data_IF_385956110632
#
_entry.id   IF_385956110632
#
_cell.length_a   1.000
_cell.length_b   1.000
_cell.length_c   1.000
_cell.angle_alpha   90.00
_cell.angle_beta   90.00
_cell.angle_gamma   90.00
#
_symmetry.space_group_name_H-M   'P 1'
#
loop_
_entity.id
_entity.type
_entity.pdbx_description
1 polymer ?
#
# COMPACT_ATOMS: atom_id res chain seq x y z
N UNK A 1 -23.32 6.74 3.30
CA UNK A 1 -23.62 6.01 4.08
C UNK A 1 -22.86 4.88 4.14
N UNK A 2 -21.55 4.64 4.52
CA UNK A 2 -21.49 3.38 3.73
C UNK A 2 -21.37 2.08 5.30
N UNK A 3 -22.08 1.14 4.56
CA UNK A 3 -22.56 -0.13 5.41
C UNK A 3 -21.09 -0.81 6.17
N UNK A 4 -21.41 -0.64 8.06
CA UNK A 4 -20.51 -1.38 8.78
C UNK A 4 -20.07 -2.77 8.01
N UNK A 5 -19.00 -2.70 7.77
CA UNK A 5 -18.46 -3.63 6.78
C UNK A 5 -16.73 -4.32 7.42
N UNK A 6 -16.58 -4.99 7.85
CA UNK A 6 -15.25 -5.62 8.18
C UNK A 6 -14.38 -4.61 8.35
N UNK A 7 -13.29 -3.80 9.21
CA UNK A 7 -12.82 -3.20 9.51
C UNK A 7 -11.40 -2.53 8.72
N UNK A 8 -11.92 -0.66 8.61
CA UNK A 8 -11.28 0.03 7.97
C UNK A 8 -10.16 -0.24 8.60
N UNK A 9 -9.03 -0.97 8.40
CA UNK A 9 -7.78 -0.83 9.20
C UNK A 9 -6.83 -0.27 8.72
N UNK A 10 -7.14 0.21 7.19
CA UNK A 10 -6.05 1.29 6.82
C UNK A 10 -6.22 2.79 7.19
N UNK A 11 -7.69 2.91 7.45
CA UNK A 11 -8.09 4.64 8.05
C UNK A 11 -7.30 4.35 9.25
N UNK A 12 -7.79 3.22 9.70
CA UNK A 12 -7.21 3.37 11.65
C UNK A 12 -5.88 3.56 11.42
N UNK A 13 -4.87 2.85 10.59
CA UNK A 13 -4.08 3.22 10.78
C UNK A 13 -3.17 4.58 10.52
N UNK A 14 -4.11 5.09 9.63
CA UNK A 14 -3.96 6.36 8.89
C UNK A 14 -3.91 7.50 10.00
N UNK A 15 -5.12 7.24 10.98
CA UNK A 15 -5.48 8.66 11.86
C UNK A 15 -4.53 8.30 12.92
N UNK A 16 -3.70 7.46 13.19
CA UNK A 16 -2.68 7.27 14.42
C UNK A 16 -1.34 7.73 14.23
N UNK A 17 -1.21 8.08 12.53
CA UNK A 17 -0.20 8.56 12.08
C UNK A 17 -0.30 10.12 12.63
N UNK A 18 1.19 11.00 12.98
CA UNK A 18 1.06 12.24 13.64
C UNK A 18 2.04 13.31 12.35
N UNK A 19 2.64 12.09 11.10
CA UNK A 19 3.20 12.68 9.92
C UNK A 19 2.72 12.95 8.68
N UNK A 20 2.98 14.10 8.04
CA UNK A 20 2.03 14.16 6.92
C UNK A 20 2.66 13.13 5.67
N UNK A 21 3.64 13.19 5.29
CA UNK A 21 4.05 12.63 4.81
C UNK A 21 5.13 11.01 5.15
N UNK A 22 4.31 9.71 5.46
CA UNK A 22 5.07 8.98 5.82
C UNK A 22 5.88 8.03 5.21
N UNK A 23 7.24 7.23 5.41
CA UNK A 23 7.80 6.64 4.89
C UNK A 23 6.78 5.16 5.35
N UNK A 24 6.49 4.14 4.49
CA UNK A 24 5.72 3.04 4.59
C UNK A 24 6.54 2.25 4.22
N UNK A 25 6.96 0.74 4.69
CA UNK A 25 7.75 -0.34 4.36
C UNK A 25 6.65 -1.51 4.49
N UNK A 26 6.48 -1.81 3.39
CA UNK A 26 5.28 -3.41 3.35
C UNK A 26 5.84 -4.82 3.14
N UNK A 27 6.47 -5.49 3.92
CA UNK A 27 7.26 -6.68 3.75
C UNK A 27 6.46 -7.72 3.98
N UNK A 28 6.69 -8.09 2.67
CA UNK A 28 5.71 -9.20 2.70
C UNK A 28 4.45 -8.96 1.63
N UNK A 29 5.07 -7.74 0.61
CA UNK A 29 3.41 -7.02 -0.20
C UNK A 29 2.45 -8.05 -0.81
N UNK A 30 3.16 -9.07 -0.80
CA UNK A 30 1.93 -10.08 -1.91
C UNK A 30 1.57 -9.47 -3.35
N UNK A 31 0.44 -9.35 -3.54
CA UNK A 31 -0.02 -8.56 -5.17
C UNK A 31 -0.25 -6.85 -4.51
N UNK A 32 0.28 -6.43 -3.67
CA UNK A 32 0.30 -4.68 -3.13
C UNK A 32 -0.93 -4.42 -2.90
N UNK A 33 -2.09 -5.07 -2.90
CA UNK A 33 -3.23 -4.53 -2.42
C UNK A 33 -3.75 -3.24 -1.54
N UNK A 34 -2.59 -3.51 -0.31
CA UNK A 34 -2.58 -2.44 0.90
C UNK A 34 -1.77 -1.51 0.49
N UNK A 35 -0.65 -1.92 -0.20
CA UNK A 35 0.57 -0.93 -0.98
C UNK A 35 -0.78 0.22 -1.51
N UNK A 36 -1.60 0.15 -2.46
CA UNK A 36 -2.46 0.59 -3.36
C UNK A 36 -3.82 0.96 -2.26
N UNK A 37 -3.80 0.96 -1.37
CA UNK A 37 -4.96 1.64 -0.30
C UNK A 37 -4.26 2.38 0.19
N UNK A 38 -3.04 2.43 1.02
CA UNK A 38 -2.19 3.25 1.77
C UNK A 38 -1.69 4.68 0.93
N UNK A 39 -1.75 4.19 -0.25
CA UNK A 39 -1.33 5.43 -1.15
C UNK A 39 -2.35 6.55 -1.97
N UNK A 40 -3.92 5.73 -1.82
CA UNK A 40 -4.87 6.30 -2.00
C UNK A 40 -5.63 7.43 -1.02
N UNK A 41 -4.84 6.74 0.16
CA UNK A 41 -5.53 7.17 1.84
C UNK A 41 -4.31 8.38 2.38
N UNK A 42 -2.78 8.23 1.77
CA UNK A 42 -1.63 8.97 2.19
C UNK A 42 -0.98 9.28 0.44
N UNK A 43 -1.27 10.07 -0.77
CA UNK A 43 -0.79 10.36 -1.67
C UNK A 43 0.15 10.54 -1.72
N UNK A 44 1.25 11.63 -0.36
CA UNK A 44 2.86 12.10 -0.57
C UNK A 44 3.35 10.89 0.14
N UNK A 45 2.68 9.98 0.41
CA UNK A 45 3.37 8.95 1.31
C UNK A 45 4.83 8.62 0.36
N UNK A 46 5.97 7.69 1.15
CA UNK A 46 7.09 7.05 0.00
C UNK A 46 6.60 5.91 0.83
N UNK A 47 6.47 5.20 -0.26
CA UNK A 47 6.68 3.50 0.24
C UNK A 47 6.85 2.50 -0.89
N UNK A 48 7.58 1.88 0.36
CA UNK A 48 8.54 0.54 -0.62
C UNK A 48 7.99 -1.14 0.04
N UNK A 49 7.83 -1.43 -0.91
CA UNK A 49 7.69 -3.07 -1.16
C UNK A 49 8.36 -4.01 -0.99
N UNK A 50 8.50 -5.41 -0.29
CA UNK A 50 9.33 -6.32 -0.93
C UNK A 50 8.65 -7.46 -0.38
N UNK A 51 8.64 -7.84 -1.97
CA UNK A 51 8.24 -9.42 -2.06
C UNK A 51 9.15 -10.37 -2.79
N UNK A 52 9.89 -11.66 -1.44
CA UNK A 52 10.52 -12.47 -2.28
C UNK A 52 9.80 -13.18 -2.90
N UNK A 53 8.97 -13.56 -3.31
CA UNK A 53 8.03 -14.84 -4.19
C UNK A 53 7.88 -13.95 -5.52
N UNK A 54 8.83 -14.62 -6.74
CA UNK A 54 8.60 -13.93 -7.70
C UNK A 54 7.39 -13.82 -8.95
N UNK A 55 6.28 -14.93 -8.27
CA UNK A 55 5.35 -15.32 -8.67
C UNK A 55 4.31 -14.27 -7.89
N UNK A 56 4.45 -13.64 -6.93
CA UNK A 56 3.61 -13.09 -6.45
C UNK A 56 4.14 -11.37 -7.22
N UNK A 57 4.94 -11.01 -7.11
CA UNK A 57 5.90 -9.74 -7.60
C UNK A 57 5.66 -9.65 -8.75
N UNK A 58 5.25 -10.76 -10.14
CA UNK A 58 4.40 -10.91 -11.41
C UNK A 58 3.46 -10.03 -10.98
N UNK A 59 2.11 -10.88 -10.61
CA UNK A 59 1.07 -10.05 -10.50
C UNK A 59 0.63 -8.60 -10.13
N UNK A 60 2.07 -8.21 -9.39
CA UNK A 60 1.78 -6.54 -8.47
C UNK A 60 2.64 -5.85 -9.83
N UNK A 61 3.64 -5.91 -10.72
CA UNK A 61 3.54 -5.53 -11.94
C UNK A 61 3.15 -5.48 -13.21
N UNK A 62 2.00 -6.73 -12.69
CA UNK A 62 1.08 -6.40 -14.01
C UNK A 62 -0.25 -5.34 -13.39
N UNK A 63 -0.46 -4.95 -12.06
CA UNK A 63 -0.95 -4.14 -11.78
C UNK A 63 -1.13 -2.52 -11.81
N UNK A 64 0.44 -2.68 -11.52
CA UNK A 64 1.23 -1.09 -11.74
C UNK A 64 1.99 -1.60 -13.02
N UNK A 65 1.40 -0.43 -13.99
CA UNK A 65 2.54 0.17 -14.70
C UNK A 65 3.37 0.95 -13.81
N UNK A 66 4.73 0.16 -14.03
CA UNK A 66 5.62 0.72 -13.25
C UNK A 66 6.14 2.41 -13.98
N UNK A 67 6.19 3.31 -13.00
CA UNK A 67 6.92 4.34 -12.74
C UNK A 67 7.64 4.22 -12.61
N UNK A 68 8.76 4.33 -13.52
CA UNK A 68 10.12 3.25 -13.02
C UNK A 68 10.82 4.26 -12.66
N UNK A 69 11.26 4.28 -11.24
CA UNK A 69 12.39 4.78 -10.97
C UNK A 69 13.44 3.62 -11.11
N UNK A 70 14.42 4.12 -12.36
CA UNK A 70 15.67 3.50 -12.68
C UNK A 70 16.55 4.59 -13.00
#
# INVERSE_FOLDING_TARGET
>A
MDPVCGLDVHRQIVSLLDKPNPVIFDIGCNDGSDAQRFLRLLPSAQLYCFEPDPRAAARFKEKWVLIGIG
#
